data_IF_831164969325
#
_entry.id   IF_831164969325
#
_cell.length_a   1.000
_cell.length_b   1.000
_cell.length_c   1.000
_cell.angle_alpha   90.00
_cell.angle_beta   90.00
_cell.angle_gamma   90.00
#
_symmetry.space_group_name_H-M   'P 1'
#
loop_
_entity.id
_entity.type
_entity.pdbx_description
1 polymer ?
#
# COMPACT_ATOMS: atom_id res chain seq x y z
N UNK A 1 27.29 -21.18 11.81
CA UNK A 1 27.08 -19.74 11.45
C UNK A 1 25.98 -19.88 10.06
N UNK A 2 24.70 -19.98 10.40
CA UNK A 2 23.54 -20.47 9.77
C UNK A 2 23.40 -18.48 9.28
N UNK A 3 23.18 -17.74 8.53
CA UNK A 3 22.07 -17.03 8.11
C UNK A 3 21.19 -16.90 7.55
N UNK A 4 20.10 -17.31 7.81
CA UNK A 4 18.98 -17.73 7.39
C UNK A 4 18.11 -16.47 6.76
N UNK A 5 18.58 -16.48 5.83
CA UNK A 5 17.96 -15.67 4.89
C UNK A 5 15.83 -16.22 5.22
N UNK A 6 15.25 -14.90 5.46
CA UNK A 6 13.82 -15.01 5.51
C UNK A 6 13.34 -15.76 4.10
N UNK A 7 12.73 -17.21 4.59
CA UNK A 7 12.06 -17.57 2.69
C UNK A 7 10.99 -16.89 2.81
N UNK A 8 10.82 -16.14 2.07
CA UNK A 8 9.34 -15.27 1.79
C UNK A 8 8.81 -16.39 0.99
N UNK A 9 7.69 -16.91 2.15
CA UNK A 9 6.45 -17.79 1.81
C UNK A 9 5.83 -17.02 0.42
N UNK A 10 5.57 -17.33 -1.00
CA UNK A 10 5.11 -16.84 -2.09
C UNK A 10 3.77 -17.00 -2.19
N UNK A 11 3.45 -18.16 -1.40
CA UNK A 11 2.12 -18.76 -1.11
C UNK A 11 1.36 -17.76 -0.28
N UNK A 12 1.70 -18.11 0.90
CA UNK A 12 1.23 -17.32 1.55
C UNK A 12 0.82 -15.52 1.32
N UNK A 13 1.43 -15.31 0.36
CA UNK A 13 1.34 -13.94 -0.14
C UNK A 13 0.19 -13.99 -1.17
N UNK A 14 0.23 -14.82 -1.73
CA UNK A 14 -0.85 -15.10 -3.23
C UNK A 14 -2.16 -15.21 -2.50
N UNK A 15 -2.41 -16.08 -1.50
CA UNK A 15 -3.49 -16.54 -0.86
C UNK A 15 -4.19 -15.01 -0.29
N UNK A 16 -3.10 -14.23 0.36
CA UNK A 16 -2.91 -12.92 1.15
C UNK A 16 -3.90 -11.87 0.11
N UNK A 17 -3.48 -12.21 -1.07
CA UNK A 17 -3.81 -11.10 -2.46
C UNK A 17 -4.99 -11.67 -2.96
N UNK A 18 -5.45 -13.01 -2.92
CA UNK A 18 -6.89 -13.30 -3.34
C UNK A 18 -7.53 -12.99 -2.94
N UNK A 19 -6.97 -13.41 -0.88
CA UNK A 19 -8.66 -12.64 -0.34
C UNK A 19 -8.71 -11.19 -0.01
N UNK A 20 -7.78 -10.36 -0.35
CA UNK A 20 -7.59 -8.88 -0.20
C UNK A 20 -8.68 -8.69 -1.31
N UNK A 21 -8.41 -8.61 -2.79
CA UNK A 21 -9.33 -8.85 -4.15
C UNK A 21 -10.54 -9.27 -4.18
N UNK A 22 -10.86 -10.02 -3.63
CA UNK A 22 -11.86 -10.96 -3.96
C UNK A 22 -13.21 -10.90 -2.55
N UNK A 23 -12.29 -10.97 -1.42
CA UNK A 23 -13.32 -10.38 0.09
C UNK A 23 -12.90 -9.19 0.51
N UNK A 24 -11.67 -8.67 0.45
CA UNK A 24 -11.42 -7.52 1.28
C UNK A 24 -12.06 -6.04 0.89
N UNK A 25 -11.73 -5.93 -0.61
CA UNK A 25 -11.81 -4.92 -0.90
C UNK A 25 -12.87 -4.50 -1.46
N UNK A 26 -13.79 -5.23 -1.93
CA UNK A 26 -15.08 -4.97 -2.09
C UNK A 26 -15.86 -5.11 -1.13
N UNK A 27 -15.66 -5.56 0.30
CA UNK A 27 -15.95 -5.08 1.59
C UNK A 27 -15.94 -3.66 1.80
N UNK A 28 -15.06 -3.24 1.75
CA UNK A 28 -14.40 -1.86 2.15
C UNK A 28 -14.82 -0.71 0.89
N UNK A 29 -15.20 -1.32 0.14
CA UNK A 29 -15.87 -0.78 -1.16
C UNK A 29 -17.62 -0.14 -0.81
N UNK A 30 -18.19 -1.07 0.05
CA UNK A 30 -19.57 -0.62 0.99
C UNK A 30 -19.15 0.31 1.43
N UNK A 31 -18.16 -0.10 3.01
CA UNK A 31 -17.96 1.07 3.86
C UNK A 31 -17.51 2.47 3.42
N UNK A 32 -16.82 1.95 2.12
CA UNK A 32 -16.76 4.09 1.77
C UNK A 32 -17.36 4.16 0.71
N UNK A 33 -18.76 4.05 0.59
CA UNK A 33 -20.01 4.55 0.06
C UNK A 33 -19.43 4.41 -1.54
N UNK A 34 -18.63 3.02 -2.11
CA UNK A 34 -18.96 2.97 -3.65
C UNK A 34 -17.09 3.39 -3.91
N UNK A 35 -16.58 3.47 -3.13
CA UNK A 35 -15.18 4.15 -3.39
C UNK A 35 -14.36 2.92 -3.88
N UNK A 36 -14.36 2.20 -5.30
CA UNK A 36 -13.45 1.10 -6.18
C UNK A 36 -12.16 1.39 -5.64
N UNK A 37 -11.48 0.46 -4.90
CA UNK A 37 -10.13 0.41 -4.84
C UNK A 37 -9.26 -1.10 -5.47
N UNK A 38 -10.27 -1.67 -6.55
CA UNK A 38 -9.22 -2.66 -7.22
C UNK A 38 -10.26 -2.68 -8.63
N UNK A 39 -9.54 -3.51 -9.22
CA UNK A 39 -10.57 -3.71 -10.76
C UNK A 39 -11.08 -5.07 -9.92
N UNK A 40 -12.16 -5.13 -10.57
CA UNK A 40 -13.35 -6.50 -10.52
C UNK A 40 -12.32 -8.23 -10.43
N UNK A 41 -12.46 -8.53 -9.59
CA UNK A 41 -11.91 -9.96 -8.93
C UNK A 41 -12.82 -10.77 -10.33
N UNK A 42 -11.95 -11.68 -10.89
CA UNK A 42 -12.75 -12.71 -11.66
C UNK A 42 -12.64 -13.95 -10.80
N UNK A 43 -11.22 -14.39 -11.32
CA UNK A 43 -11.01 -15.84 -10.79
C UNK A 43 -9.47 -15.94 -10.53
N UNK A 44 -9.19 -16.88 -9.75
CA UNK A 44 -8.17 -17.41 -9.34
C UNK A 44 -8.07 -19.35 -9.57
N UNK A 45 -6.84 -19.68 -10.27
CA UNK A 45 -6.82 -21.06 -9.64
C UNK A 45 -6.06 -21.98 -8.39
N UNK A 46 -7.38 -22.04 -7.68
CA UNK A 46 -6.70 -23.02 -6.17
C UNK A 46 -5.72 -23.68 -5.92
N UNK A 47 -5.74 -25.12 -6.88
CA UNK A 47 -5.09 -25.88 -7.04
C UNK A 47 -3.52 -26.25 -7.72
N UNK A 48 -3.12 -24.89 -8.43
CA UNK A 48 -1.94 -25.13 -9.42
C UNK A 48 -0.93 -24.86 -9.01
N UNK A 49 0.39 -25.31 -9.53
CA UNK A 49 1.55 -24.93 -8.89
C UNK A 49 1.78 -22.79 -9.65
N UNK A 50 0.84 -22.80 -10.23
CA UNK A 50 1.11 -21.29 -10.52
C UNK A 50 -0.05 -20.35 -9.88
N UNK A 51 0.53 -19.52 -9.54
CA UNK A 51 -0.35 -18.42 -8.78
C UNK A 51 -0.79 -17.23 -9.25
N UNK A 52 -1.95 -17.62 -10.23
CA UNK A 52 -2.63 -16.56 -11.17
C UNK A 52 -3.67 -15.65 -10.54
N UNK A 53 -4.14 -14.64 -11.18
CA UNK A 53 -5.42 -13.73 -10.39
C UNK A 53 -6.07 -13.47 -11.72
N UNK A 54 -7.40 -13.84 -12.41
CA UNK A 54 -7.43 -13.29 -13.32
C UNK A 54 -8.53 -11.43 -13.02
N UNK A 55 -8.35 -10.67 -13.79
CA UNK A 55 -9.13 -9.67 -13.27
C UNK A 55 -9.82 -8.90 -14.13
N UNK A 56 -10.65 -7.80 -13.93
CA UNK A 56 -10.72 -6.94 -15.17
C UNK A 56 -9.88 -6.46 -15.66
N UNK A 57 -9.95 -5.56 -16.83
CA UNK A 57 -9.54 -5.30 -17.79
C UNK A 57 -9.85 -3.41 -17.85
N UNK A 58 -8.80 -2.88 -17.02
CA UNK A 58 -9.00 -1.48 -17.02
C UNK A 58 -8.75 -0.82 -18.52
N UNK A 59 -7.81 -1.43 -19.69
CA UNK A 59 -8.05 -0.55 -20.75
C UNK A 59 -9.32 -0.39 -21.80
N UNK A 60 -10.43 -1.10 -21.35
CA UNK A 60 -11.92 -0.93 -21.62
C UNK A 60 -12.31 0.03 -20.89
N UNK A 61 -12.15 0.60 -19.71
CA UNK A 61 -12.44 1.83 -18.58
C UNK A 61 -11.44 3.11 -18.95
N UNK A 62 -10.84 2.52 -20.39
CA UNK A 62 -9.44 4.02 -20.70
C UNK A 62 -8.41 4.42 -19.63
N UNK A 63 -8.34 3.26 -18.86
CA UNK A 63 -7.15 3.46 -18.18
C UNK A 63 -5.85 3.55 -19.02
N UNK A 64 -4.85 4.22 -18.81
CA UNK A 64 -3.51 4.18 -19.49
C UNK A 64 -2.11 3.87 -18.13
N UNK A 65 -1.43 2.95 -18.56
CA UNK A 65 -0.33 2.85 -17.51
C UNK A 65 1.05 4.09 -18.50
N UNK A 66 0.78 4.65 -17.39
CA UNK A 66 2.15 5.72 -17.50
C UNK A 66 3.90 4.81 -16.98
N UNK A 67 4.90 6.12 -17.67
CA UNK A 67 5.89 5.66 -17.43
C UNK A 67 6.24 5.64 -16.24
N UNK A 68 7.02 4.65 -15.50
CA UNK A 68 7.29 4.66 -14.28
C UNK A 68 8.50 5.82 -13.52
N UNK A 69 9.08 6.31 -14.72
CA UNK A 69 10.18 6.94 -14.59
C UNK A 69 10.05 8.59 -14.47
N UNK A 70 8.92 8.65 -15.13
CA UNK A 70 8.34 10.28 -15.33
C UNK A 70 7.79 10.62 -13.74
N UNK A 71 7.12 9.60 -12.79
CA UNK A 71 6.94 10.02 -11.53
C UNK A 71 5.66 10.60 -11.63
N UNK A 72 5.01 10.85 -10.64
CA UNK A 72 3.22 11.02 -10.44
C UNK A 72 3.37 12.71 -10.30
N UNK A 73 2.77 13.65 -11.42
CA UNK A 73 2.52 15.13 -10.86
C UNK A 73 1.89 15.06 -9.96
N UNK A 74 1.21 16.31 -9.61
CA UNK A 74 0.55 17.09 -8.65
C UNK A 74 -1.30 16.13 -8.51
N UNK A 75 -1.61 16.73 -9.06
CA UNK A 75 -3.15 15.86 -8.99
C UNK A 75 -3.57 13.87 -9.04
N UNK A 76 -2.03 13.67 -10.15
CA UNK A 76 -2.07 12.41 -9.88
C UNK A 76 -1.65 11.69 -8.24
N UNK A 77 -0.69 12.56 -7.99
CA UNK A 77 -0.27 12.22 -6.40
C UNK A 77 -1.65 12.72 -5.30
N UNK A 78 -2.09 13.74 -5.62
CA UNK A 78 -3.13 14.01 -4.69
C UNK A 78 -4.34 12.78 -4.82
N UNK A 79 -4.24 12.59 -6.14
CA UNK A 79 -6.01 11.35 -6.28
C UNK A 79 -5.57 9.78 -6.00
N UNK A 80 -3.87 9.48 -5.54
CA UNK A 80 -3.44 8.65 -5.51
C UNK A 80 -3.39 8.18 -3.58
N UNK A 81 -3.05 9.69 -3.06
CA UNK A 81 -3.50 10.04 -1.28
C UNK A 81 -4.40 9.87 -0.99
N UNK A 82 -6.02 10.57 -1.71
CA UNK A 82 -7.02 10.67 -1.73
C UNK A 82 -7.54 8.91 -1.31
N UNK A 83 -7.28 8.21 -2.35
CA UNK A 83 -7.66 7.03 -2.58
C UNK A 83 -6.71 5.96 -1.33
N UNK A 84 -5.40 5.96 -1.03
CA UNK A 84 -4.95 5.70 0.41
C UNK A 84 -5.63 5.91 0.97
N UNK A 85 -6.14 7.08 1.51
CA UNK A 85 -6.87 7.52 2.93
C UNK A 85 -7.87 6.63 3.42
N UNK A 86 -8.45 6.59 1.84
CA UNK A 86 -9.93 6.25 1.79
C UNK A 86 -9.66 4.59 2.26
N UNK A 87 -8.68 3.83 1.46
CA UNK A 87 -8.30 2.64 2.20
C UNK A 87 -7.68 2.39 3.47
N UNK A 88 -6.85 3.57 3.78
CA UNK A 88 -7.02 3.17 5.35
C UNK A 88 -8.11 3.21 5.98
N UNK A 89 -9.04 4.57 6.35
CA UNK A 89 -10.14 4.33 7.13
C UNK A 89 -10.82 3.20 6.86
N UNK A 90 -10.63 2.61 5.36
CA UNK A 90 -11.99 1.50 5.29
C UNK A 90 -11.32 -0.01 6.08
N UNK A 91 -9.47 0.13 6.17
CA UNK A 91 -9.33 -0.98 7.08
C UNK A 91 -8.98 -0.57 8.45
N UNK A 92 -9.24 0.67 8.81
CA UNK A 92 -9.42 0.62 10.29
C UNK A 92 -11.10 0.33 10.47
N UNK A 93 -11.77 1.06 9.76
CA UNK A 93 -13.16 0.49 10.38
C UNK A 93 -13.58 -1.32 10.13
N UNK A 94 -13.26 -1.94 9.36
CA UNK A 94 -13.05 -3.19 9.08
C UNK A 94 -12.34 -3.62 10.27
N UNK A 95 -11.52 -3.53 10.67
CA UNK A 95 -11.04 -3.75 11.93
C UNK A 95 -11.56 -4.06 13.60
N UNK A 96 -12.05 -2.99 13.37
CA UNK A 96 -13.11 -2.73 14.87
C UNK A 96 -15.11 -2.91 14.18
N UNK A 97 -15.46 -3.19 13.24
CA UNK A 97 -16.18 -3.97 12.85
C UNK A 97 -16.73 -5.17 13.85
N UNK A 98 -18.13 -5.48 14.21
CA UNK A 98 -18.30 -6.07 15.33
C UNK A 98 -18.79 -7.69 14.84
N UNK A 99 -19.29 -8.01 13.73
CA UNK A 99 -19.19 -8.56 12.54
C UNK A 99 -18.23 -10.09 12.75
N UNK A 100 -16.85 -9.26 11.94
CA UNK A 100 -15.86 -9.87 11.79
C UNK A 100 -14.78 -9.00 12.95
N UNK A 101 -14.36 -9.33 13.99
CA UNK A 101 -13.08 -8.49 13.99
C UNK A 101 -11.75 -9.16 13.95
N UNK A 102 -11.76 -10.75 13.48
CA UNK A 102 -10.63 -11.36 13.46
C UNK A 102 -10.38 -11.33 11.69
N UNK A 103 -11.11 -10.81 10.87
CA UNK A 103 -11.23 -10.38 9.60
C UNK A 103 -9.83 -9.98 8.93
N UNK A 104 -9.16 -8.89 9.65
CA UNK A 104 -8.45 -8.13 9.05
C UNK A 104 -6.91 -8.57 9.89
N UNK A 105 -7.01 -9.41 10.81
CA UNK A 105 -5.22 -10.16 11.83
C UNK A 105 -4.34 -10.31 10.78
N UNK A 106 -5.09 -11.56 10.26
CA UNK A 106 -3.82 -12.03 9.08
C UNK A 106 -3.16 -11.17 8.37
N UNK A 107 -3.62 -9.41 8.08
CA UNK A 107 -2.60 -8.80 7.53
C UNK A 107 -1.82 -7.97 7.94
N UNK A 108 -1.87 -8.09 9.61
CA UNK A 108 -0.55 -7.41 10.70
C UNK A 108 0.58 -7.19 10.46
N UNK A 109 0.74 -8.31 9.50
CA UNK A 109 2.24 -8.29 9.09
C UNK A 109 2.45 -8.81 7.36
N UNK A 110 3.52 -7.78 6.66
CA UNK A 110 3.37 -7.74 5.33
C UNK A 110 5.17 -8.05 5.04
N UNK A 111 5.06 -8.14 3.56
CA UNK A 111 6.47 -8.34 3.15
C UNK A 111 7.58 -7.69 3.30
N UNK A 112 7.05 -5.95 3.65
CA UNK A 112 7.81 -4.90 4.23
C UNK A 112 8.11 -4.55 5.49
N UNK A 113 7.21 -5.73 6.27
CA UNK A 113 7.41 -5.43 7.85
C UNK A 113 8.58 -4.99 8.60
N UNK A 114 9.08 -4.02 9.12
CA UNK A 114 10.13 -3.76 9.97
C UNK A 114 9.92 -3.24 11.20
N UNK A 115 10.54 -3.49 12.21
CA UNK A 115 10.45 -2.95 13.64
C UNK A 115 11.84 -1.91 13.93
N UNK A 116 11.44 -0.73 14.96
CA UNK A 116 12.11 -0.22 15.09
C UNK A 116 13.62 -0.49 15.85
N UNK A 117 14.13 -2.09 16.12
CA UNK A 117 14.66 -2.92 16.59
C UNK A 117 15.31 -3.28 15.25
N UNK A 118 14.57 -3.59 14.06
CA UNK A 118 15.32 -4.42 13.08
C UNK A 118 14.27 -3.58 12.20
N UNK A 119 14.89 -2.65 11.38
CA UNK A 119 14.12 -1.80 10.20
C UNK A 119 14.30 -2.59 8.88
N UNK A 120 13.11 -2.33 8.26
CA UNK A 120 13.30 -3.41 7.07
C UNK A 120 13.99 -2.42 5.82
N UNK A 121 13.99 -2.95 4.75
CA UNK A 121 14.65 -2.44 3.97
C UNK A 121 13.67 -0.83 3.12
N UNK A 122 12.76 -0.96 3.28
CA UNK A 122 11.95 0.33 3.18
C UNK A 122 11.99 0.98 3.77
N UNK A 123 12.36 1.02 5.24
CA UNK A 123 12.63 1.83 6.38
C UNK A 123 13.65 2.69 6.27
N UNK A 124 14.99 1.57 5.65
CA UNK A 124 16.38 2.32 5.53
C UNK A 124 15.86 2.96 4.59
N UNK A 125 15.62 3.03 3.61
CA UNK A 125 15.80 3.30 1.98
C UNK A 125 14.83 5.29 2.91
N UNK A 126 14.15 4.89 3.37
CA UNK A 126 13.26 6.10 3.92
C UNK A 126 14.18 6.93 4.44
N UNK A 127 14.84 6.42 5.69
CA UNK A 127 16.05 7.28 6.57
C UNK A 127 16.81 7.56 5.92
N UNK A 128 17.73 6.81 4.97
CA UNK A 128 18.77 7.39 4.22
C UNK A 128 18.58 8.54 3.11
N UNK A 129 17.15 8.51 3.10
CA UNK A 129 16.92 9.54 1.63
C UNK A 129 16.13 10.82 2.44
N UNK A 130 15.45 10.81 3.90
CA UNK A 130 15.09 11.62 4.20
C UNK A 130 15.22 13.16 4.27
N UNK A 131 17.02 13.58 4.64
CA UNK A 131 17.88 14.57 4.66
C UNK A 131 17.44 14.97 2.94
N UNK A 132 17.39 14.44 1.98
CA UNK A 132 17.47 15.02 0.69
C UNK A 132 16.08 15.63 0.21
N UNK A 133 14.87 14.43 0.94
CA UNK A 133 13.24 14.73 0.47
C UNK A 133 13.46 16.36 1.61
N UNK A 134 13.98 16.57 2.61
CA UNK A 134 13.79 18.01 3.33
C UNK A 134 14.71 19.34 2.30
N UNK A 135 15.66 18.61 1.56
CA UNK A 135 16.75 19.61 1.16
C UNK A 135 15.85 20.19 -0.53
N UNK A 136 14.83 19.30 -1.19
CA UNK A 136 13.91 19.18 -2.03
C UNK A 136 13.11 20.44 -1.84
N UNK A 137 11.99 19.48 -0.96
CA UNK A 137 11.10 20.63 -0.29
C UNK A 137 10.63 21.80 0.59
N UNK A 138 12.11 22.68 0.58
CA UNK A 138 12.85 23.81 0.75
C UNK A 138 12.83 24.78 0.04
N UNK A 139 12.56 24.47 -1.54
CA UNK A 139 12.51 25.03 -2.79
C UNK A 139 10.86 25.10 -3.46
N UNK A 140 9.49 24.29 -2.35
CA UNK A 140 8.90 24.06 -2.92
C UNK A 140 7.74 25.47 -2.76
N UNK A 141 7.47 26.14 -3.91
CA UNK A 141 7.24 27.74 -3.42
C UNK A 141 5.15 27.38 -2.73
N UNK A 142 4.97 27.72 -2.03
CA UNK A 142 3.37 27.92 -1.27
C UNK A 142 3.53 25.99 -0.28
N UNK A 143 4.72 25.76 0.04
CA UNK A 143 4.53 24.23 1.01
C UNK A 143 5.71 24.64 2.01
N UNK A 144 6.30 25.87 2.43
CA UNK A 144 6.56 25.84 3.62
C UNK A 144 6.59 25.63 4.80
N UNK A 145 5.37 25.25 5.18
CA UNK A 145 4.96 24.97 6.48
C UNK A 145 5.43 23.11 6.62
N UNK A 146 4.95 22.65 4.88
CA UNK A 146 4.92 21.29 5.12
C UNK A 146 6.81 21.10 5.30
N UNK A 147 7.85 21.98 4.49
CA UNK A 147 9.25 22.13 4.46
C UNK A 147 9.93 22.10 5.86
N UNK A 148 8.67 23.13 6.68
CA UNK A 148 9.69 23.29 8.53
C UNK A 148 9.09 21.61 9.19
N UNK A 149 7.78 21.20 8.70
CA UNK A 149 7.51 20.54 9.64
C UNK A 149 8.39 19.13 9.21
N UNK A 150 8.81 18.77 7.97
CA UNK A 150 10.05 18.00 7.55
C UNK A 150 11.40 17.87 8.17
N UNK A 151 11.56 19.11 8.28
CA UNK A 151 13.05 19.38 8.97
C UNK A 151 12.76 19.53 10.54
N UNK A 152 11.76 19.86 11.21
CA UNK A 152 10.96 18.98 12.99
C UNK A 152 11.26 18.09 12.74
N UNK A 153 10.97 16.88 12.10
CA UNK A 153 11.16 15.39 12.11
C UNK A 153 12.61 14.82 11.69
N UNK A 154 13.56 15.58 11.34
CA UNK A 154 14.52 14.84 10.78
C UNK A 154 15.41 14.04 11.74
N UNK A 155 15.36 14.78 12.73
CA UNK A 155 16.21 13.58 14.22
C UNK A 155 15.26 12.15 14.53
N UNK A 156 14.19 12.23 14.00
CA UNK A 156 13.31 11.06 14.22
C UNK A 156 13.46 10.17 12.94
N UNK A 157 14.24 10.44 11.83
CA UNK A 157 13.81 9.14 11.04
C UNK A 157 15.51 8.89 10.32
#
# INVERSE_FOLDING_TARGET
>A
MEQGGLLIDYRAIHEKEVDMLKNILPRFTKLTQGVQFSPRFYYTIPESHMMIIAMEDLRELNYRMVNRRDGLDYEHCRLSLTKLGHLHAASMSASIDADDPSSMKKYDVGLFHGTDKKPAVIQQCFSLNFTKLCEVVKNWEGFEAISEKLERMKDKF
#
